data_IF_372801840882
#
_entry.id   IF_372801840882
#
_cell.length_a   1.000
_cell.length_b   1.000
_cell.length_c   1.000
_cell.angle_alpha   90.00
_cell.angle_beta   90.00
_cell.angle_gamma   90.00
#
_symmetry.space_group_name_H-M   'P 1'
#
loop_
_entity.id
_entity.type
_entity.pdbx_description
1 polymer ?
#
# COMPACT_ATOMS: atom_id res chain seq x y z
N UNK A 1 33.21 3.66 -0.57
CA UNK A 1 32.64 3.03 0.72
C UNK A 1 32.96 4.66 1.40
N UNK A 2 34.06 5.58 1.83
CA UNK A 2 33.73 6.77 2.48
C UNK A 2 32.42 7.70 2.01
N UNK A 3 32.47 7.62 0.66
CA UNK A 3 31.40 8.80 0.28
C UNK A 3 29.59 8.29 0.78
N UNK A 4 29.84 7.09 0.87
CA UNK A 4 28.53 6.37 0.92
C UNK A 4 28.09 6.49 2.28
N UNK A 5 29.29 6.48 3.29
CA UNK A 5 29.68 6.68 4.95
C UNK A 5 28.91 8.29 5.02
N UNK A 6 29.41 8.98 4.61
CA UNK A 6 29.32 10.82 4.47
C UNK A 6 27.35 10.80 4.01
N UNK A 7 27.29 10.29 2.85
CA UNK A 7 25.42 9.97 2.37
C UNK A 7 24.56 9.56 3.55
N UNK A 8 24.56 8.70 4.16
CA UNK A 8 24.29 7.84 5.38
C UNK A 8 24.53 9.25 6.54
N UNK A 9 25.67 9.71 6.49
CA UNK A 9 25.92 10.45 8.03
C UNK A 9 24.58 11.84 7.66
N UNK A 10 24.60 12.09 6.51
CA UNK A 10 23.57 13.28 5.94
C UNK A 10 22.31 12.86 6.48
N UNK A 11 22.27 11.80 5.66
CA UNK A 11 20.61 11.51 5.60
C UNK A 11 20.77 11.29 7.29
N UNK A 12 21.07 10.61 8.34
CA UNK A 12 20.83 10.92 9.73
C UNK A 12 20.31 11.86 10.38
N UNK A 13 21.89 12.96 9.64
CA UNK A 13 21.16 14.50 10.20
C UNK A 13 19.83 15.04 9.60
N UNK A 14 19.40 14.62 8.59
CA UNK A 14 18.41 15.52 8.23
C UNK A 14 16.91 14.59 9.00
N UNK A 15 17.28 13.22 9.03
CA UNK A 15 16.25 13.11 10.16
C UNK A 15 15.96 12.72 11.80
N UNK A 16 17.08 12.99 12.29
CA UNK A 16 17.07 13.74 13.29
C UNK A 16 16.31 15.26 13.66
N UNK A 17 16.65 15.93 12.61
CA UNK A 17 16.26 17.01 12.43
C UNK A 17 14.90 17.11 12.36
N UNK A 18 14.17 16.45 11.66
CA UNK A 18 12.63 16.30 11.04
C UNK A 18 11.89 15.00 12.20
N UNK A 19 12.79 14.20 13.06
CA UNK A 19 11.65 13.59 14.20
C UNK A 19 11.17 15.03 15.30
N UNK A 20 11.99 16.16 15.33
CA UNK A 20 11.12 17.12 16.16
C UNK A 20 10.15 17.68 15.47
N UNK A 21 9.71 17.47 14.45
CA UNK A 21 8.47 18.31 13.75
C UNK A 21 7.62 16.96 13.76
N UNK A 22 6.05 17.30 14.27
CA UNK A 22 5.22 16.78 14.39
C UNK A 22 4.40 16.96 13.04
N UNK A 23 4.25 15.97 12.27
CA UNK A 23 3.73 16.22 10.94
C UNK A 23 2.37 16.80 11.36
N UNK A 24 1.88 17.86 11.00
CA UNK A 24 -0.12 18.22 11.72
C UNK A 24 -0.63 17.94 10.17
N UNK A 25 -1.37 16.53 10.29
CA UNK A 25 -2.26 16.30 9.67
C UNK A 25 -3.57 16.23 10.13
N UNK A 26 -4.60 17.35 8.73
CA UNK A 26 -5.83 17.55 9.13
C UNK A 26 -6.71 16.21 9.01
N UNK A 27 -7.25 15.51 10.26
CA UNK A 27 -8.10 14.74 10.37
C UNK A 27 -9.29 14.57 9.33
N UNK A 28 -9.21 13.76 8.38
CA UNK A 28 -11.01 13.60 7.47
C UNK A 28 -12.21 13.70 8.99
N UNK A 29 -13.05 14.66 8.34
CA UNK A 29 -14.12 14.03 9.13
C UNK A 29 -15.16 13.42 8.49
N UNK A 30 -14.89 11.82 9.12
CA UNK A 30 -15.32 10.76 8.36
C UNK A 30 -17.27 10.66 8.52
N UNK A 31 -17.37 11.51 9.58
CA UNK A 31 -18.94 11.67 9.80
C UNK A 31 -19.71 12.25 8.54
N UNK A 32 -18.70 13.07 7.65
CA UNK A 32 -19.44 13.90 6.37
C UNK A 32 -19.17 13.00 5.31
N UNK A 33 -20.12 12.12 4.69
CA UNK A 33 -19.74 11.37 3.55
C UNK A 33 -19.93 11.51 2.41
N UNK A 34 -20.16 13.25 2.20
CA UNK A 34 -19.69 13.92 0.75
C UNK A 34 -18.75 14.44 0.51
N UNK A 35 -18.26 14.59 1.87
CA UNK A 35 -16.71 14.98 1.56
C UNK A 35 -15.21 13.77 1.37
N UNK A 36 -15.78 12.35 1.72
CA UNK A 36 -15.02 11.74 1.92
C UNK A 36 -14.24 11.00 0.29
N UNK A 37 -13.64 11.30 -0.36
CA UNK A 37 -13.04 10.54 -1.88
C UNK A 37 -13.34 9.24 -1.53
N UNK A 38 -13.36 8.70 -3.04
CA UNK A 38 -13.63 7.42 -3.54
C UNK A 38 -12.18 7.15 -4.03
N UNK A 39 -12.06 5.56 -3.16
CA UNK A 39 -10.61 5.13 -3.56
C UNK A 39 -10.53 3.86 -4.02
N UNK A 40 -10.34 3.42 -5.16
CA UNK A 40 -9.75 2.13 -5.54
C UNK A 40 -8.56 1.74 -4.82
N UNK A 41 -8.74 0.49 -4.61
CA UNK A 41 -7.85 -0.62 -4.27
C UNK A 41 -7.41 -1.27 -5.39
N UNK A 42 -5.85 -1.67 -5.57
CA UNK A 42 -5.37 -2.20 -6.56
C UNK A 42 -4.35 -3.22 -6.12
N UNK A 43 -4.86 -4.77 -5.72
CA UNK A 43 -4.35 -5.97 -5.78
C UNK A 43 -3.37 -6.94 -6.72
N UNK A 44 -2.75 -6.38 -7.29
CA UNK A 44 -1.39 -7.29 -8.26
C UNK A 44 -1.03 -8.70 -7.93
N UNK A 45 -1.92 -9.55 -8.55
CA UNK A 45 -1.84 -10.99 -8.02
C UNK A 45 -1.30 -11.78 -9.40
N UNK A 46 0.02 -13.14 -8.67
CA UNK A 46 0.07 -13.81 -9.55
C UNK A 46 0.59 -15.49 -9.06
N UNK A 47 -0.58 -16.54 -9.03
CA UNK A 47 -0.11 -17.81 -8.57
C UNK A 47 0.18 -17.78 -6.77
N UNK A 48 -0.63 -16.53 -6.29
CA UNK A 48 -0.62 -16.53 -4.96
C UNK A 48 -1.42 -17.19 -4.31
N UNK A 49 -1.68 -18.68 -4.22
CA UNK A 49 -2.74 -19.47 -3.39
C UNK A 49 -2.75 -18.77 -2.42
N UNK A 50 -1.64 -19.46 -1.51
CA UNK A 50 -1.72 -19.47 0.00
C UNK A 50 -2.41 -18.27 0.71
N UNK A 51 -2.15 -16.74 0.28
CA UNK A 51 -2.06 -15.56 1.02
C UNK A 51 -2.97 -15.28 0.79
N UNK A 52 -3.94 -15.38 -0.69
CA UNK A 52 -4.94 -14.35 -0.84
C UNK A 52 -6.06 -14.64 -0.20
N UNK A 53 -6.46 -15.80 0.41
CA UNK A 53 -7.65 -15.28 1.73
C UNK A 53 -7.48 -14.67 2.64
N UNK A 54 -6.19 -14.62 3.07
CA UNK A 54 -5.51 -13.50 4.06
C UNK A 54 -5.83 -11.82 3.81
N UNK A 55 -5.42 -12.29 2.69
CA UNK A 55 -5.50 -10.74 1.43
C UNK A 55 -7.04 -10.49 2.03
N UNK A 56 -7.51 -11.11 1.19
CA UNK A 56 -8.51 -10.27 0.57
C UNK A 56 -9.67 -10.58 2.00
N UNK A 57 -9.61 -11.37 3.27
CA UNK A 57 -10.09 -11.05 4.64
C UNK A 57 -9.72 -9.56 5.24
N UNK A 58 -8.66 -9.58 4.79
CA UNK A 58 -7.92 -8.28 5.97
C UNK A 58 -8.25 -6.67 5.13
N UNK A 59 -8.42 -6.76 3.74
CA UNK A 59 -8.78 -6.02 2.75
C UNK A 59 -10.15 -5.90 2.77
N UNK A 60 -10.86 -6.86 3.53
CA UNK A 60 -12.39 -6.58 3.39
C UNK A 60 -12.54 -6.18 5.05
N UNK A 61 -11.59 -5.35 5.75
CA UNK A 61 -12.15 -5.37 7.52
C UNK A 61 -11.53 -3.79 7.01
N UNK A 62 -10.87 -3.01 6.40
CA UNK A 62 -10.53 -1.66 6.19
C UNK A 62 -11.81 -0.76 6.85
N UNK A 63 -11.47 -0.17 7.76
CA UNK A 63 -12.47 0.98 8.24
C UNK A 63 -12.68 2.43 7.25
N UNK A 64 -13.35 1.94 6.39
CA UNK A 64 -13.75 3.04 5.09
C UNK A 64 -15.60 2.81 4.75
N UNK A 65 -15.85 3.86 4.53
CA UNK A 65 -17.35 3.32 3.31
C UNK A 65 -17.48 2.79 2.47
N UNK A 66 -18.14 1.68 2.57
CA UNK A 66 -18.28 0.48 1.61
C UNK A 66 -18.75 1.41 0.23
N UNK A 67 -19.45 2.31 0.17
CA UNK A 67 -19.77 3.36 -1.39
C UNK A 67 -19.03 3.84 -1.75
N UNK A 68 -17.65 4.20 -1.02
CA UNK A 68 -16.61 5.16 -1.21
C UNK A 68 -15.41 4.09 -1.52
N UNK A 69 -15.40 2.89 -1.76
CA UNK A 69 -14.75 2.14 -1.34
C UNK A 69 -14.43 0.75 -3.17
N UNK A 70 -13.53 1.07 -4.14
CA UNK A 70 -14.08 -0.51 -4.69
C UNK A 70 -12.32 -1.07 -4.99
N UNK A 71 -12.70 -2.39 -4.86
CA UNK A 71 -11.29 -3.07 -4.56
C UNK A 71 -11.09 -4.03 -6.03
N UNK A 72 -10.09 -4.11 -7.00
CA UNK A 72 -9.50 -4.31 -8.24
C UNK A 72 -8.30 -5.54 -7.57
N UNK A 73 -8.54 -6.65 -8.02
CA UNK A 73 -7.89 -7.88 -7.84
C UNK A 73 -7.99 -7.83 -9.19
N UNK A 74 -6.09 -7.89 -9.40
CA UNK A 74 -5.49 -7.50 -10.97
C UNK A 74 -4.94 -9.50 -11.23
N UNK A 75 -5.55 -10.00 -11.33
CA UNK A 75 -5.04 -11.60 -11.55
C UNK A 75 -4.62 -11.87 -12.96
N UNK A 76 -3.42 -12.37 -13.07
CA UNK A 76 -2.48 -12.95 -13.84
C UNK A 76 -2.59 -14.17 -13.46
N UNK A 77 -2.93 -14.81 -12.19
CA UNK A 77 -2.53 -16.06 -11.83
C UNK A 77 -3.34 -17.42 -13.46
N UNK A 78 -2.00 -18.56 -13.29
CA UNK A 78 -2.21 -19.26 -14.56
C UNK A 78 -2.96 -20.78 -13.83
N UNK A 79 -2.56 -20.69 -12.38
CA UNK A 79 -2.90 -22.10 -11.54
C UNK A 79 -4.00 -22.23 -10.98
N UNK A 80 -4.05 -22.93 -9.70
CA UNK A 80 -5.57 -22.85 -9.23
C UNK A 80 -5.61 -21.92 -8.21
N UNK A 81 -4.87 -21.12 -7.93
CA UNK A 81 -5.15 -19.55 -7.46
C UNK A 81 -5.79 -19.05 -7.66
N UNK A 82 -6.16 -18.95 -9.37
CA UNK A 82 -7.17 -18.13 -9.89
C UNK A 82 -8.50 -18.50 -9.33
N UNK A 83 -8.95 -19.83 -9.49
CA UNK A 83 -10.35 -19.96 -8.88
C UNK A 83 -10.77 -19.93 -7.71
N UNK A 84 -9.31 -19.80 -7.22
CA UNK A 84 -9.77 -19.96 -5.16
C UNK A 84 -10.46 -18.42 -4.86
N UNK A 85 -9.31 -17.80 -5.61
CA UNK A 85 -9.54 -16.11 -5.63
C UNK A 85 -10.70 -16.01 -6.03
N UNK A 86 -11.48 -16.45 -7.00
CA UNK A 86 -12.78 -16.14 -7.83
C UNK A 86 -13.60 -16.81 -6.63
N UNK A 87 -13.51 -17.79 -5.87
CA UNK A 87 -14.61 -18.03 -4.94
C UNK A 87 -14.94 -16.96 -3.74
N UNK A 88 -13.50 -16.80 -3.04
CA UNK A 88 -13.67 -15.68 -2.12
C UNK A 88 -14.26 -13.90 -2.58
N UNK A 89 -13.85 -13.85 -3.64
CA UNK A 89 -14.41 -12.74 -4.17
C UNK A 89 -15.86 -12.97 -4.01
N UNK A 90 -16.60 -13.93 -4.66
CA UNK A 90 -18.04 -13.82 -4.26
C UNK A 90 -19.02 -13.87 -3.03
N UNK A 91 -18.01 -14.69 -1.80
CA UNK A 91 -18.41 -14.61 -0.89
C UNK A 91 -18.14 -13.25 -0.39
N UNK A 92 -16.85 -12.38 -0.65
CA UNK A 92 -17.04 -10.91 -0.08
C UNK A 92 -17.89 -9.84 -1.12
N UNK A 93 -18.48 -10.28 -2.42
CA UNK A 93 -19.44 -9.22 -2.87
C UNK A 93 -20.65 -9.73 -2.00
N UNK A 94 -20.91 -11.18 -1.46
CA UNK A 94 -22.49 -10.85 -0.49
C UNK A 94 -22.46 -10.10 0.70
N UNK A 95 -21.17 -9.71 1.25
CA UNK A 95 -20.99 -8.79 2.25
C UNK A 95 -21.37 -7.35 1.88
N UNK A 96 -21.53 -6.86 0.59
CA UNK A 96 -21.43 -5.66 0.21
C UNK A 96 -20.59 -5.01 -0.22
N UNK A 97 -19.11 -5.39 -0.55
CA UNK A 97 -17.86 -4.83 -1.29
C UNK A 97 -18.22 -5.06 -2.98
N UNK A 98 -17.77 -3.81 -3.14
CA UNK A 98 -16.93 -3.90 -4.68
C UNK A 98 -15.84 -4.13 -4.87
N UNK A 99 -15.98 -5.58 -4.98
CA UNK A 99 -14.53 -6.05 -5.53
C UNK A 99 -14.90 -7.03 -6.73
N UNK A 100 -13.76 -7.10 -7.27
CA UNK A 100 -13.78 -7.55 -9.08
C UNK A 100 -12.72 -8.36 -9.04
N UNK A 101 -12.41 -9.46 -9.59
CA UNK A 101 -11.61 -9.93 -10.52
C UNK A 101 -11.21 -9.85 -11.53
N UNK A 102 -10.23 -8.89 -12.08
CA UNK A 102 -9.64 -8.65 -13.25
C UNK A 102 -8.48 -9.14 -14.13
N UNK A 103 -9.14 -9.63 -15.08
CA UNK A 103 -8.05 -10.44 -16.21
C UNK A 103 -7.85 -9.59 -17.40
N UNK A 104 -6.72 -10.00 -17.68
CA UNK A 104 -5.95 -9.61 -19.44
C UNK A 104 -5.14 -10.32 -19.98
N UNK A 105 -5.12 -10.54 -21.35
CA UNK A 105 -5.03 -11.67 -22.12
C UNK A 105 -3.61 -11.65 -22.54
N UNK A 106 -2.52 -11.06 -21.77
CA UNK A 106 -1.40 -11.13 -21.88
C UNK A 106 -0.47 -10.53 -20.95
N UNK A 107 0.48 -10.90 -20.24
CA UNK A 107 1.51 -10.34 -18.91
C UNK A 107 2.23 -9.59 -19.13
N UNK A 108 2.08 -8.53 -20.14
CA UNK A 108 2.91 -7.58 -20.89
C UNK A 108 3.31 -6.94 -19.25
N UNK A 109 4.26 -6.54 -19.53
CA UNK A 109 4.85 -5.82 -18.04
C UNK A 109 4.71 -6.33 -17.12
N UNK A 110 4.69 -7.27 -17.08
CA UNK A 110 3.89 -7.62 -14.83
C UNK A 110 3.28 -7.53 -14.31
N UNK A 111 3.18 -7.22 -13.19
CA UNK A 111 2.93 -6.12 -12.27
C UNK A 111 2.67 -4.69 -12.89
N UNK A 112 3.16 -3.69 -13.38
CA UNK A 112 3.30 -2.81 -13.81
C UNK A 112 2.41 -2.34 -14.89
N UNK A 113 2.12 -3.33 -15.64
CA UNK A 113 1.41 -3.48 -16.71
C UNK A 113 -0.15 -4.32 -16.25
N UNK A 114 0.08 -4.90 -15.26
CA UNK A 114 -1.80 -5.01 -14.65
C UNK A 114 -2.13 -3.86 -13.85
N UNK A 115 -1.30 -3.13 -13.05
CA UNK A 115 -1.50 -1.55 -12.49
C UNK A 115 -1.96 -0.90 -13.24
N UNK A 116 -1.27 -1.08 -14.67
CA UNK A 116 -1.79 -0.01 -15.61
C UNK A 116 -2.98 -0.65 -16.25
N UNK A 117 -3.24 -1.30 -16.49
CA UNK A 117 -4.79 -1.78 -17.13
C UNK A 117 -6.05 -1.62 -16.32
N UNK A 118 -5.66 -2.02 -14.57
CA UNK A 118 -6.44 -1.77 -13.60
C UNK A 118 -7.11 0.02 -13.62
N UNK A 119 -6.05 0.61 -14.24
CA UNK A 119 -5.98 2.24 -13.82
C UNK A 119 -7.10 2.50 -15.01
N UNK A 120 -7.32 1.91 -15.70
CA UNK A 120 -7.84 2.42 -16.81
C UNK A 120 -9.62 2.38 -16.67
N UNK A 121 -10.00 1.62 -15.85
CA UNK A 121 -11.13 1.49 -14.83
C UNK A 121 -11.39 1.38 -13.44
N UNK A 122 -10.37 2.39 -13.21
CA UNK A 122 -10.40 2.57 -11.94
C UNK A 122 -11.70 4.05 -11.46
N UNK A 123 -12.81 3.73 -10.79
CA UNK A 123 -13.03 5.33 -10.08
C UNK A 123 -12.77 6.04 -9.38
N UNK A 124 -11.88 5.29 -8.23
CA UNK A 124 -11.49 5.99 -7.42
C UNK A 124 -10.60 7.32 -8.03
N UNK A 125 -10.75 8.36 -7.07
CA UNK A 125 -9.82 9.78 -7.12
C UNK A 125 -8.30 9.23 -6.43
N UNK A 126 -7.89 8.37 -5.34
CA UNK A 126 -6.93 7.93 -5.01
C UNK A 126 -6.69 6.25 -5.42
N UNK A 127 -5.57 6.01 -5.46
CA UNK A 127 -5.47 4.43 -5.86
C UNK A 127 -4.49 4.07 -4.72
N UNK A 128 -5.02 2.85 -4.08
CA UNK A 128 -3.71 2.36 -2.90
C UNK A 128 -3.25 1.23 -3.68
N UNK A 129 -2.09 0.91 -3.46
CA UNK A 129 -1.87 -0.30 -3.97
C UNK A 129 -1.00 -1.51 -3.46
N UNK A 130 -1.91 -2.68 -2.86
CA UNK A 130 -1.01 -3.68 -1.91
C UNK A 130 -0.88 -5.05 -2.64
N UNK A 131 0.70 -5.55 -2.17
CA UNK A 131 0.78 -6.84 -2.70
C UNK A 131 0.15 -7.84 -1.90
N UNK A 132 0.33 -9.01 -2.40
CA UNK A 132 -0.32 -9.96 -2.06
C UNK A 132 0.04 -10.56 -0.61
N UNK A 133 1.12 -10.39 -0.19
CA UNK A 133 1.96 -10.54 0.97
C UNK A 133 1.45 -9.29 2.09
N UNK A 134 1.04 -7.85 1.60
CA UNK A 134 0.47 -7.20 2.82
C UNK A 134 -1.01 -7.13 3.43
N UNK A 135 -0.92 -6.64 4.40
CA UNK A 135 -1.74 -6.71 5.54
C UNK A 135 -1.80 -5.17 6.49
N UNK A 136 -2.09 -4.41 5.52
CA UNK A 136 -2.61 -3.02 6.19
C UNK A 136 -3.48 -3.25 7.82
N UNK A 137 -3.38 -2.38 8.39
CA UNK A 137 -4.09 -1.99 9.23
C UNK A 137 -5.61 -1.75 9.06
N UNK A 138 -6.63 -2.27 9.58
CA UNK A 138 -7.96 -1.53 9.63
C UNK A 138 -8.11 0.33 9.02
N UNK A 139 -7.66 1.24 9.85
CA UNK A 139 -7.71 2.26 10.07
C UNK A 139 -6.23 3.05 8.44
N UNK A 140 -5.98 2.15 7.90
CA UNK A 140 -5.15 2.67 7.28
C UNK A 140 -5.50 3.67 5.67
N UNK A 141 -6.71 3.68 5.53
CA UNK A 141 -7.08 5.07 4.52
C UNK A 141 -7.33 5.66 5.32
N UNK A 142 -7.68 5.51 7.17
CA UNK A 142 -7.94 6.92 7.70
C UNK A 142 -6.82 7.54 7.74
N UNK A 143 -5.91 6.73 7.89
CA UNK A 143 -4.45 7.59 8.28
C UNK A 143 -3.85 8.03 7.52
N UNK A 144 -4.20 7.91 6.10
CA UNK A 144 -3.16 8.07 4.76
C UNK A 144 -3.99 8.72 3.66
N UNK A 145 -5.41 8.77 3.91
CA UNK A 145 -6.52 9.86 2.55
C UNK A 145 -6.14 11.35 3.44
N UNK A 146 -5.89 11.80 4.69
CA UNK A 146 -5.68 13.01 5.16
C UNK A 146 -4.81 13.89 4.35
N UNK A 147 -3.84 13.45 4.44
CA UNK A 147 -2.64 13.83 3.58
C UNK A 147 -2.68 15.12 2.67
N UNK A 148 -4.02 14.14 1.08
CA UNK A 148 -3.85 14.65 0.24
C UNK A 148 -5.03 15.97 0.28
N UNK A 149 -5.49 16.46 1.50
CA UNK A 149 -5.95 18.04 1.45
C UNK A 149 -4.73 19.12 1.37
N UNK A 150 -3.34 18.66 1.70
CA UNK A 150 -2.39 19.29 0.94
C UNK A 150 -2.04 19.04 -0.61
N UNK A 151 -2.97 19.73 -1.30
CA UNK A 151 -2.44 19.61 -3.02
C UNK A 151 -1.40 19.18 -3.34
N UNK A 152 -0.20 19.63 -2.73
CA UNK A 152 1.15 18.97 -3.46
C UNK A 152 1.21 18.23 -3.02
N UNK A 153 0.55 17.34 -2.47
CA UNK A 153 1.10 15.57 -2.11
C UNK A 153 0.70 14.86 -2.71
N UNK A 154 1.39 14.50 -4.05
CA UNK A 154 1.19 13.75 -4.96
C UNK A 154 1.43 12.08 -4.45
N UNK A 155 1.53 11.80 -3.46
CA UNK A 155 1.98 10.24 -3.07
C UNK A 155 2.26 10.07 -1.59
N UNK A 156 1.38 9.34 -0.97
CA UNK A 156 2.02 8.87 0.84
C UNK A 156 2.58 7.32 0.60
N UNK A 157 3.67 7.12 1.07
CA UNK A 157 3.90 5.78 1.19
C UNK A 157 4.01 6.01 2.58
N UNK A 158 3.71 4.62 3.23
CA UNK A 158 3.12 3.73 4.57
C UNK A 158 4.54 2.89 4.59
N UNK A 159 5.11 2.98 6.20
CA UNK A 159 6.00 2.40 6.47
C UNK A 159 5.65 0.69 6.78
N UNK A 160 6.29 0.02 6.34
CA UNK A 160 5.90 -1.61 6.53
C UNK A 160 6.90 -2.39 7.24
N UNK A 161 6.47 -3.28 7.87
CA UNK A 161 7.51 -4.42 8.84
C UNK A 161 7.20 -5.53 8.65
N UNK A 162 7.52 -5.87 9.13
CA UNK A 162 7.93 -7.65 8.78
C UNK A 162 6.99 -8.44 9.80
N UNK A 163 6.03 -9.36 9.54
CA UNK A 163 4.99 -10.52 10.68
C UNK A 163 6.26 -11.40 10.87
N UNK A 164 7.16 -11.37 10.35
CA UNK A 164 7.59 -12.54 11.18
C UNK A 164 9.27 -12.15 11.93
N UNK A 165 9.30 -10.98 12.24
CA UNK A 165 10.09 -10.48 12.85
C UNK A 165 10.99 -11.20 13.89
N UNK A 166 9.80 -11.85 14.89
CA UNK A 166 10.98 -12.47 16.15
C UNK A 166 11.25 -14.02 15.31
N UNK A 167 11.00 -14.42 14.66
CA UNK A 167 11.21 -15.63 13.58
C UNK A 167 12.57 -16.36 14.01
N UNK A 168 13.63 -15.80 13.45
CA UNK A 168 15.12 -16.33 13.63
C UNK A 168 15.42 -14.94 13.94
N UNK A 169 17.33 -15.11 14.03
CA UNK A 169 18.14 -14.08 13.61
C UNK A 169 18.15 -13.38 12.51
N UNK A 170 17.77 -13.99 11.13
CA UNK A 170 17.94 -13.37 10.06
C UNK A 170 16.85 -12.45 9.62
N UNK A 171 15.58 -12.63 10.17
CA UNK A 171 14.41 -12.49 10.18
C UNK A 171 14.79 -10.93 10.74
N UNK A 172 15.29 -10.74 11.67
CA UNK A 172 15.49 -9.84 12.88
C UNK A 172 16.38 -8.70 11.86
N UNK A 173 17.51 -9.37 11.42
CA UNK A 173 18.60 -8.83 10.90
C UNK A 173 17.48 -8.07 9.27
N UNK A 174 16.80 -8.59 8.58
CA UNK A 174 16.22 -8.06 7.24
C UNK A 174 15.12 -6.60 8.14
N UNK A 175 14.53 -7.09 9.45
CA UNK A 175 13.63 -6.46 9.84
C UNK A 175 14.38 -5.18 10.40
N UNK A 176 15.79 -5.01 10.77
CA UNK A 176 16.50 -4.30 11.03
C UNK A 176 16.73 -3.17 9.76
N UNK A 177 17.34 -4.23 8.90
CA UNK A 177 17.60 -3.70 7.48
C UNK A 177 16.50 -2.51 6.48
N UNK A 178 15.19 -2.47 7.21
CA UNK A 178 14.09 -2.30 6.69
C UNK A 178 13.29 -1.23 7.16
N UNK A 179 13.70 -1.55 8.50
CA UNK A 179 14.10 -0.53 9.38
C UNK A 179 14.45 0.55 9.41
N UNK A 180 15.90 0.51 9.22
CA UNK A 180 16.91 2.18 8.71
C UNK A 180 16.54 2.77 7.58
N UNK A 181 15.99 1.69 6.31
CA UNK A 181 15.83 1.81 5.09
C UNK A 181 14.57 3.38 5.52
N UNK A 182 13.44 2.59 5.35
CA UNK A 182 12.29 3.56 6.24
C UNK A 182 12.48 4.77 6.72
N UNK A 183 13.42 4.70 7.90
CA UNK A 183 13.29 5.91 8.63
C UNK A 183 14.70 6.89 8.54
N UNK A 184 15.66 6.11 8.29
CA UNK A 184 16.77 6.88 7.78
C UNK A 184 17.02 7.50 6.38
N UNK A 185 16.53 6.56 5.34
CA UNK A 185 16.60 6.71 3.81
C UNK A 185 15.35 7.86 3.36
N UNK A 186 14.65 7.45 3.76
CA UNK A 186 13.08 7.93 3.18
C UNK A 186 12.32 9.00 3.83
N UNK A 187 12.94 9.24 5.05
CA UNK A 187 12.41 10.18 6.17
C UNK A 187 13.47 11.29 6.00
N UNK A 188 14.39 10.84 5.81
CA UNK A 188 16.07 11.84 5.80
C UNK A 188 15.57 12.44 4.43
N UNK A 189 15.46 12.29 3.22
CA UNK A 189 15.58 12.32 1.95
C UNK A 189 13.99 13.00 1.65
N UNK A 190 12.73 12.86 2.42
CA UNK A 190 11.34 13.74 2.03
C UNK A 190 11.75 14.96 2.90
N UNK A 191 12.48 15.08 3.85
CA UNK A 191 12.57 16.25 4.86
C UNK A 191 13.10 17.59 4.39
N UNK A 192 14.19 16.97 3.10
CA UNK A 192 14.96 17.97 2.15
C UNK A 192 13.95 18.04 0.81
N UNK A 193 13.26 17.99 0.54
CA UNK A 193 12.33 18.12 -0.71
C UNK A 193 13.12 17.06 -1.76
N UNK A 194 13.91 15.85 -1.23
CA UNK A 194 14.05 14.87 -2.33
C UNK A 194 12.82 14.08 -2.60
N UNK A 195 13.05 13.46 -3.76
CA UNK A 195 11.97 12.54 -4.29
C UNK A 195 12.42 11.10 -3.33
N UNK A 196 11.23 10.58 -3.19
CA UNK A 196 11.32 9.39 -2.71
C UNK A 196 11.27 8.59 -3.25
N UNK A 197 11.55 7.23 -2.99
CA UNK A 197 11.09 6.04 -3.95
C UNK A 197 10.11 5.27 -3.60
N UNK A 198 9.45 5.43 -4.51
CA UNK A 198 8.21 3.99 -4.38
C UNK A 198 8.48 2.71 -4.11
N UNK A 199 7.76 2.30 -3.12
CA UNK A 199 8.31 1.27 -3.01
C UNK A 199 7.70 0.23 -3.89
N UNK A 200 6.74 0.32 -4.35
CA UNK A 200 5.52 -0.23 -5.74
C UNK A 200 4.50 -0.76 -4.97
N UNK A 201 4.34 -0.48 -3.55
CA UNK A 201 3.35 -1.14 -2.61
C UNK A 201 2.97 -0.68 -0.75
N UNK A 202 2.07 -0.60 -0.52
CA UNK A 202 1.67 0.27 0.70
C UNK A 202 1.48 1.94 0.62
N UNK A 203 1.20 2.05 -0.96
CA UNK A 203 0.93 3.92 -1.15
C UNK A 203 0.43 3.83 -1.89
#
# INVERSE_FOLDING_TARGET
IFLYALAQLNLLFNFLKETNKKLKCEKFDFSKQEEIPFVTIQLPVYNELYVMERLLTNISKLEYPKDKLEIHVLDDSTDESFEATAIQIKILQKTGLDIQQITRSDRKNYKAGALKEGLKIAKGEFIAIFDADFLPQKDWLQKTIPFFKNSEIGVVQTRWGHLNRNFSILTRVQAFALDAHFTLEQVGRNSKGHFINFNGTAG
#
